data_IF_411175907465
#
_entry.id   IF_411175907465
#
_cell.length_a   1.000
_cell.length_b   1.000
_cell.length_c   1.000
_cell.angle_alpha   90.00
_cell.angle_beta   90.00
_cell.angle_gamma   90.00
#
_symmetry.space_group_name_H-M   'P 1'
#
loop_
_entity.id
_entity.type
_entity.pdbx_description
1 polymer ?
#
# COMPACT_ATOMS: atom_id res chain seq x y z
N UNK A 1 7.13 -7.31 -1.87
CA UNK A 1 6.91 -6.09 -1.30
C UNK A 1 6.69 -5.48 0.03
N UNK A 2 5.45 -6.32 0.89
CA UNK A 2 5.01 -5.57 2.13
C UNK A 2 6.08 -5.65 3.32
N UNK A 3 6.82 -6.69 2.88
CA UNK A 3 8.38 -7.02 3.84
C UNK A 3 9.17 -6.06 3.25
N UNK A 4 9.46 -5.41 2.47
CA UNK A 4 10.78 -4.25 2.14
C UNK A 4 10.14 -2.98 2.60
N UNK A 5 8.69 -2.56 2.30
CA UNK A 5 7.99 -1.58 2.88
C UNK A 5 8.23 -1.78 4.47
N UNK A 6 7.77 -2.52 4.90
CA UNK A 6 8.24 -2.88 6.53
C UNK A 6 9.51 -3.12 7.32
N UNK A 7 10.63 -2.92 5.98
CA UNK A 7 12.01 -3.01 6.61
C UNK A 7 12.24 -1.23 5.99
N UNK A 8 12.08 -0.87 5.21
CA UNK A 8 12.12 0.51 5.23
C UNK A 8 11.42 1.64 5.97
N UNK A 9 10.05 1.16 6.13
CA UNK A 9 9.50 2.39 7.07
C UNK A 9 9.40 1.96 8.06
N UNK A 10 10.73 1.37 8.93
CA UNK A 10 11.66 1.37 10.41
C UNK A 10 12.58 2.44 10.16
N UNK A 11 12.95 3.34 8.83
CA UNK A 11 13.84 4.53 8.67
C UNK A 11 13.32 5.62 8.34
N UNK A 12 14.09 6.70 8.27
CA UNK A 12 13.51 7.84 7.71
C UNK A 12 13.98 8.71 6.48
N UNK A 13 15.16 7.63 6.34
CA UNK A 13 16.32 7.99 5.36
C UNK A 13 15.37 7.84 3.89
N UNK A 14 15.96 8.38 3.08
CA UNK A 14 15.94 8.29 1.64
C UNK A 14 16.89 7.28 1.19
N UNK A 15 16.86 6.78 -0.02
CA UNK A 15 17.76 6.03 -1.15
C UNK A 15 18.64 7.04 -0.87
N UNK A 16 18.97 8.26 -1.48
CA UNK A 16 20.12 8.73 -1.41
C UNK A 16 20.19 9.72 -0.47
N UNK A 17 21.00 9.76 0.19
CA UNK A 17 20.99 10.66 1.48
C UNK A 17 22.87 10.64 1.48
N UNK A 18 23.24 11.78 1.88
CA UNK A 18 24.86 12.46 2.32
C UNK A 18 24.97 10.80 3.29
N UNK A 19 26.42 10.32 2.44
CA UNK A 19 26.88 9.04 3.33
C UNK A 19 28.11 10.64 4.27
N UNK A 20 27.67 9.42 5.42
CA UNK A 20 28.33 10.59 7.24
C UNK A 20 29.04 9.23 7.69
N UNK A 21 29.05 7.92 7.57
CA UNK A 21 29.64 6.83 8.03
C UNK A 21 29.89 5.62 7.24
N UNK A 22 30.61 4.38 7.62
CA UNK A 22 31.15 3.63 6.45
C UNK A 22 29.65 2.70 6.84
N UNK A 23 29.13 2.94 8.19
CA UNK A 23 27.42 2.19 8.30
C UNK A 23 26.82 2.44 7.04
N UNK A 24 26.35 3.39 6.56
CA UNK A 24 26.08 4.13 5.69
C UNK A 24 26.00 3.18 4.26
N UNK A 25 26.83 2.53 4.05
CA UNK A 25 27.14 1.77 2.50
C UNK A 25 26.43 0.20 2.82
N UNK A 26 26.26 0.07 4.21
CA UNK A 26 25.65 -1.18 4.44
C UNK A 26 24.31 -1.12 3.98
N UNK A 27 23.43 0.14 3.70
CA UNK A 27 22.08 0.51 3.48
C UNK A 27 21.40 -0.48 2.53
N UNK A 28 21.05 -1.36 2.33
CA UNK A 28 20.14 -2.09 1.20
C UNK A 28 18.60 -1.91 1.45
N UNK A 29 18.15 -1.38 0.39
CA UNK A 29 16.85 -0.84 0.21
C UNK A 29 16.20 -1.80 -1.26
N UNK A 30 15.02 -2.33 -1.02
CA UNK A 30 14.00 -2.78 -2.01
C UNK A 30 13.28 -2.25 -3.30
N UNK A 31 13.05 -1.07 -2.53
CA UNK A 31 12.56 0.06 -3.57
C UNK A 31 13.30 0.56 -4.98
N UNK A 32 14.57 0.44 -5.11
CA UNK A 32 14.70 0.93 -6.38
C UNK A 32 14.83 -0.24 -7.47
N UNK A 33 15.33 -1.47 -6.98
CA UNK A 33 14.54 -2.76 -7.87
C UNK A 33 13.16 -2.44 -8.15
N UNK A 34 11.74 -1.89 -7.33
CA UNK A 34 10.80 -2.06 -7.40
C UNK A 34 10.74 -0.84 -8.37
N UNK A 35 11.32 0.07 -7.72
CA UNK A 35 11.63 1.67 -9.38
C UNK A 35 11.51 1.24 -10.58
N UNK A 36 12.24 0.26 -11.04
CA UNK A 36 11.52 0.27 -12.81
C UNK A 36 10.84 -0.58 -13.11
N UNK A 37 10.36 -1.37 -12.25
CA UNK A 37 9.03 -1.90 -12.58
C UNK A 37 7.88 -1.07 -12.55
N UNK A 38 8.14 -0.37 -11.89
CA UNK A 38 6.47 1.25 -11.66
C UNK A 38 6.98 2.23 -12.45
N UNK A 39 8.26 2.37 -13.23
CA UNK A 39 8.47 3.48 -14.11
C UNK A 39 7.79 2.54 -15.16
N UNK A 40 8.16 1.30 -15.67
CA UNK A 40 7.56 1.37 -16.81
C UNK A 40 6.43 0.56 -17.21
N UNK A 41 5.62 0.23 -15.62
CA UNK A 41 4.02 0.37 -15.70
C UNK A 41 3.36 2.09 -15.66
N UNK A 42 3.86 2.70 -15.31
CA UNK A 42 3.46 3.78 -15.06
C UNK A 42 3.57 5.16 -16.41
N UNK A 43 5.58 4.71 -17.26
CA UNK A 43 5.28 5.53 -18.86
C UNK A 43 5.93 4.60 -19.94
N UNK A 44 5.49 3.49 -19.80
CA UNK A 44 5.49 2.26 -21.12
C UNK A 44 6.33 1.87 -20.91
N UNK A 45 6.27 0.34 -21.69
CA UNK A 45 6.76 -0.58 -21.24
C UNK A 45 8.56 -0.79 -22.12
N UNK A 46 8.66 0.37 -23.05
CA UNK A 46 9.88 0.02 -23.35
C UNK A 46 11.11 1.32 -22.56
N UNK A 47 10.47 2.00 -21.53
CA UNK A 47 11.21 3.20 -20.92
C UNK A 47 12.72 2.66 -19.93
N UNK A 48 12.50 1.50 -19.58
CA UNK A 48 13.49 1.06 -18.55
C UNK A 48 14.56 0.68 -19.56
N UNK A 49 14.16 -0.49 -20.98
CA UNK A 49 15.06 -0.36 -22.28
C UNK A 49 16.09 0.80 -22.53
N UNK A 50 15.18 1.85 -22.95
CA UNK A 50 15.79 3.17 -23.61
C UNK A 50 16.60 3.72 -22.71
N UNK A 51 16.11 3.76 -20.96
CA UNK A 51 17.17 4.47 -20.32
C UNK A 51 18.45 4.08 -20.04
N UNK A 52 18.66 2.17 -20.04
CA UNK A 52 19.59 1.82 -19.80
C UNK A 52 20.67 1.65 -21.21
N UNK A 53 20.14 1.86 -22.06
CA UNK A 53 20.68 2.12 -23.72
C UNK A 53 21.60 3.99 -23.31
N UNK A 54 20.83 4.66 -23.19
CA UNK A 54 21.30 5.90 -23.09
C UNK A 54 22.06 6.57 -22.20
N UNK A 55 21.96 5.67 -20.66
CA UNK A 55 22.95 5.30 -19.61
C UNK A 55 24.36 5.01 -20.14
N UNK A 56 24.37 4.05 -20.67
CA UNK A 56 25.31 2.74 -21.17
C UNK A 56 26.36 3.78 -22.18
N UNK A 57 25.54 4.46 -23.27
CA UNK A 57 26.23 5.59 -24.24
C UNK A 57 26.70 6.51 -23.94
N UNK A 58 25.94 7.15 -23.34
CA UNK A 58 26.25 8.58 -22.77
C UNK A 58 27.57 8.75 -21.53
N UNK A 59 27.61 7.50 -20.34
CA UNK A 59 28.02 7.49 -19.45
C UNK A 59 29.32 5.93 -19.25
N UNK A 60 29.35 5.32 -20.63
CA UNK A 60 30.28 4.09 -20.54
C UNK A 60 31.77 4.88 -20.41
N UNK A 61 32.74 4.16 -19.17
CA UNK A 61 33.46 4.53 -18.41
C UNK A 61 33.69 6.33 -18.41
N UNK A 62 32.48 6.74 -17.56
CA UNK A 62 32.30 7.60 -16.92
C UNK A 62 31.54 7.37 -15.87
N UNK A 63 31.28 8.48 -14.71
CA UNK A 63 30.57 8.58 -13.93
C UNK A 63 28.98 9.38 -14.31
N UNK A 64 27.72 8.47 -13.57
CA UNK A 64 26.28 9.21 -13.32
C UNK A 64 25.75 9.13 -12.08
N UNK A 65 25.41 10.35 -11.36
CA UNK A 65 24.61 10.70 -10.46
C UNK A 65 23.52 11.01 -10.59
N UNK A 66 22.67 11.00 -9.80
CA UNK A 66 21.40 11.65 -9.68
C UNK A 66 20.49 12.58 -10.55
N UNK A 67 21.67 13.83 -10.67
CA UNK A 67 20.97 14.86 -11.92
C UNK A 67 20.92 14.14 -13.45
N UNK A 68 22.20 13.20 -13.61
CA UNK A 68 22.27 12.60 -14.87
C UNK A 68 20.91 11.49 -14.84
N UNK A 69 20.60 10.94 -13.90
CA UNK A 69 20.30 9.68 -13.95
C UNK A 69 18.38 10.29 -13.93
N UNK A 70 17.90 11.69 -13.58
CA UNK A 70 16.85 12.32 -13.82
C UNK A 70 16.80 12.56 -15.18
N UNK A 71 17.46 13.37 -15.61
CA UNK A 71 17.72 13.56 -17.31
C UNK A 71 17.45 12.10 -18.02
N UNK A 72 17.93 11.62 -17.95
CA UNK A 72 17.85 10.26 -18.77
C UNK A 72 16.65 9.46 -18.86
N UNK A 73 16.01 9.80 -17.41
CA UNK A 73 14.61 9.04 -17.47
C UNK A 73 13.95 9.83 -17.98
N UNK A 74 14.01 11.17 -17.85
CA UNK A 74 13.16 12.32 -18.83
C UNK A 74 13.02 12.27 -19.95
N UNK A 75 14.17 11.88 -20.67
CA UNK A 75 14.30 11.68 -22.20
C UNK A 75 13.92 10.27 -22.35
N UNK A 76 14.20 9.05 -21.86
CA UNK A 76 13.45 7.79 -22.11
C UNK A 76 11.98 7.85 -21.77
N UNK A 77 11.69 8.77 -21.50
CA UNK A 77 10.25 8.41 -20.89
C UNK A 77 9.36 9.58 -21.92
N UNK A 78 9.92 10.16 -22.74
CA UNK A 78 9.71 11.54 -23.08
C UNK A 78 8.72 12.11 -22.33
N UNK A 79 9.05 12.64 -21.12
CA UNK A 79 7.58 12.88 -20.06
C UNK A 79 8.69 13.64 -18.72
N UNK A 80 9.00 14.69 -18.10
CA UNK A 80 9.39 15.50 -16.87
C UNK A 80 8.66 14.42 -16.11
N UNK A 81 7.48 14.23 -15.79
CA UNK A 81 6.30 13.12 -14.86
C UNK A 81 7.51 12.62 -14.03
N UNK A 82 8.56 11.61 -15.30
CA UNK A 82 8.86 10.73 -14.75
C UNK A 82 10.13 10.97 -14.21
N UNK A 83 10.68 12.04 -14.63
CA UNK A 83 11.96 12.58 -13.42
C UNK A 83 11.35 13.49 -12.50
N UNK A 84 10.51 13.81 -12.03
CA UNK A 84 9.60 13.86 -10.93
C UNK A 84 9.46 12.98 -9.50
N UNK A 85 9.21 11.77 -10.68
CA UNK A 85 8.61 10.46 -10.42
C UNK A 85 10.07 9.82 -9.37
N UNK A 86 11.25 9.90 -10.25
CA UNK A 86 12.32 9.86 -9.91
C UNK A 86 12.86 10.41 -8.68
N UNK A 87 13.15 11.72 -8.59
CA UNK A 87 13.36 12.69 -7.30
C UNK A 87 12.45 11.91 -6.04
N UNK A 88 11.13 11.90 -6.19
CA UNK A 88 10.22 11.75 -5.39
C UNK A 88 10.58 10.42 -4.79
N UNK A 89 10.54 9.12 -5.41
CA UNK A 89 11.27 7.85 -4.75
C UNK A 89 12.93 7.65 -4.58
N UNK A 90 13.49 8.31 -4.51
CA UNK A 90 15.25 8.08 -4.58
C UNK A 90 15.50 9.35 -3.62
N UNK A 91 14.57 10.32 -3.36
CA UNK A 91 15.39 11.58 -2.33
C UNK A 91 14.63 11.80 -1.42
N UNK A 92 12.97 11.53 -1.33
CA UNK A 92 12.16 11.62 -0.77
C UNK A 92 11.87 10.09 0.42
N UNK A 93 11.97 10.20 1.57
CA UNK A 93 11.83 9.09 1.93
C UNK A 93 10.25 8.26 2.55
N UNK A 94 10.13 7.07 3.03
CA UNK A 94 8.80 6.85 2.88
C UNK A 94 7.90 6.21 1.94
N UNK A 95 6.76 5.87 2.30
CA UNK A 95 6.33 5.21 1.15
C UNK A 95 4.53 5.56 1.44
N UNK A 96 3.84 5.80 -0.21
CA UNK A 96 2.81 6.18 0.02
C UNK A 96 1.71 5.36 0.45
N UNK A 97 0.77 5.72 1.42
CA UNK A 97 -0.20 4.78 1.29
C UNK A 97 -1.97 5.38 0.56
N UNK A 98 -2.30 4.64 0.00
CA UNK A 98 -3.39 4.87 -0.49
C UNK A 98 -4.53 4.30 -0.35
N UNK A 99 -5.42 5.49 -0.14
CA UNK A 99 -6.48 5.21 0.56
C UNK A 99 -8.22 5.21 -0.30
N UNK A 100 -8.67 3.90 -0.37
CA UNK A 100 -10.07 3.75 -1.27
C UNK A 100 -11.16 4.04 -0.57
N UNK A 101 -11.88 4.25 -0.55
CA UNK A 101 -13.29 5.05 0.03
C UNK A 101 -14.32 5.10 -1.07
N UNK A 102 -15.68 4.53 -1.12
CA UNK A 102 -17.06 4.55 -2.14
C UNK A 102 -17.29 6.18 -1.73
N UNK A 103 -17.85 7.18 -3.21
CA UNK A 103 -18.67 7.69 -3.13
C UNK A 103 -19.75 7.38 -3.70
N UNK A 104 -20.84 8.23 -4.03
CA UNK A 104 -22.13 8.11 -4.74
C UNK A 104 -22.31 7.66 -6.11
N UNK A 105 -20.49 8.46 -6.70
CA UNK A 105 -20.39 8.17 -8.57
C UNK A 105 -19.54 7.66 -8.60
N UNK A 106 -18.38 6.72 -7.58
CA UNK A 106 -17.50 6.11 -7.73
C UNK A 106 -17.22 5.50 -6.44
N UNK A 107 -15.22 5.72 -6.80
CA UNK A 107 -14.53 5.55 -5.57
C UNK A 107 -13.49 6.61 -5.30
N UNK A 108 -13.40 6.83 -4.32
CA UNK A 108 -11.98 7.83 -3.59
C UNK A 108 -10.81 7.44 -4.06
N UNK A 109 -9.56 7.89 -4.57
CA UNK A 109 -8.34 7.82 -3.74
C UNK A 109 -8.07 8.78 -3.45
N UNK A 110 -7.04 8.54 -2.22
CA UNK A 110 -6.35 9.70 -1.64
C UNK A 110 -5.14 8.94 -1.19
N UNK A 111 -4.18 9.82 -1.99
CA UNK A 111 -2.55 9.21 -1.61
C UNK A 111 -2.14 10.23 0.36
N UNK A 112 -1.37 9.49 0.94
CA UNK A 112 -0.90 9.98 1.67
C UNK A 112 0.41 9.63 2.12
N UNK A 113 1.81 10.28 2.74
CA UNK A 113 3.23 9.38 3.14
C UNK A 113 3.23 9.27 4.15
N UNK A 114 3.74 7.92 4.16
CA UNK A 114 4.19 7.59 5.68
C UNK A 114 5.72 7.51 5.61
N UNK A 115 6.18 8.05 6.57
CA UNK A 115 7.56 7.70 7.05
C UNK A 115 7.74 7.14 8.79
N UNK A 116 8.62 6.27 8.63
CA UNK A 116 9.03 6.27 10.08
C UNK A 116 7.68 5.60 11.08
N UNK A 117 6.88 5.11 10.19
CA UNK A 117 5.48 4.40 10.63
C UNK A 117 4.29 5.29 11.18
N UNK A 118 4.66 6.71 10.85
CA UNK A 118 3.91 7.43 11.33
C UNK A 118 3.10 8.48 10.06
N UNK A 119 2.37 9.23 9.60
CA UNK A 119 1.60 10.12 8.53
C UNK A 119 2.94 11.12 8.58
N UNK A 120 3.30 11.58 7.61
CA UNK A 120 4.22 12.77 7.40
C UNK A 120 3.24 13.81 7.10
N UNK A 121 3.42 14.90 7.97
CA UNK A 121 2.28 16.32 7.98
C UNK A 121 3.22 16.74 6.34
N UNK A 122 2.42 17.54 5.61
CA UNK A 122 2.67 18.41 4.81
C UNK A 122 3.62 18.29 3.44
N UNK A 123 3.46 16.46 3.35
CA UNK A 123 4.61 16.09 2.27
C UNK A 123 3.63 16.45 0.89
N UNK A 124 4.36 16.37 -0.43
CA UNK A 124 3.74 16.77 -1.35
C UNK A 124 3.32 15.56 -2.13
N UNK A 125 2.03 15.39 -3.27
CA UNK A 125 1.86 14.17 -3.74
C UNK A 125 2.87 13.71 -4.59
N UNK A 126 2.84 12.69 -4.06
CA UNK A 126 4.16 11.63 -5.54
C UNK A 126 3.12 11.03 -6.37
N UNK A 127 3.95 11.22 -7.46
CA UNK A 127 3.91 10.59 -8.43
C UNK A 127 3.70 8.85 -8.26
N UNK A 128 2.22 8.61 -8.52
CA UNK A 128 2.19 6.87 -8.01
C UNK A 128 1.56 6.03 -9.14
N UNK A 129 2.14 5.39 -10.22
CA UNK A 129 1.67 4.78 -11.31
C UNK A 129 0.54 3.34 -10.31
N UNK A 130 -0.65 3.38 -10.56
CA UNK A 130 -1.92 2.54 -10.19
C UNK A 130 -2.11 1.65 -11.57
N UNK A 131 -2.45 0.19 -10.86
CA UNK A 131 -3.56 -0.12 -12.12
C UNK A 131 -4.37 -0.79 -11.56
N UNK A 132 -5.95 -0.26 -11.51
CA UNK A 132 -7.49 -0.54 -11.32
C UNK A 132 -8.10 -1.59 -11.82
N UNK A 133 -8.42 -3.00 -11.37
CA UNK A 133 -9.71 -3.71 -12.19
C UNK A 133 -10.63 -3.68 -11.33
N UNK A 134 -11.74 -3.52 -12.39
CA UNK A 134 -12.74 -3.38 -11.71
C UNK A 134 -13.69 -5.01 -12.44
N UNK A 135 -14.99 -4.79 -11.96
CA UNK A 135 -16.05 -6.06 -12.54
C UNK A 135 -16.64 -5.75 -13.64
N UNK A 136 -15.94 -4.38 -14.49
CA UNK A 136 -17.22 -3.73 -15.56
C UNK A 136 -15.84 -4.41 -16.60
N UNK A 137 -14.98 -4.11 -16.03
CA UNK A 137 -13.71 -4.01 -17.53
C UNK A 137 -12.74 -5.08 -17.26
N UNK A 138 -12.55 -5.93 -17.82
CA UNK A 138 -11.44 -6.71 -18.40
C UNK A 138 -10.49 -6.82 -18.05
N UNK A 139 -9.52 -5.99 -18.39
CA UNK A 139 -8.49 -4.92 -18.74
C UNK A 139 -8.46 -4.29 -17.76
N UNK A 140 -7.12 -4.70 -16.60
CA UNK A 140 -6.87 -3.18 -15.70
C UNK A 140 -6.43 -1.90 -16.42
N UNK A 141 -7.34 -1.17 -15.95
CA UNK A 141 -7.08 0.67 -15.73
C UNK A 141 -5.42 0.87 -15.75
N UNK A 142 -4.62 0.99 -16.18
CA UNK A 142 -3.35 1.85 -15.62
C UNK A 142 -3.74 3.28 -15.42
N UNK A 143 -3.36 3.84 -14.44
CA UNK A 143 -3.06 5.38 -14.36
C UNK A 143 -2.26 6.01 -13.29
N UNK A 144 -1.71 7.35 -13.69
CA UNK A 144 -0.96 7.74 -12.71
C UNK A 144 -1.35 9.09 -12.09
N UNK A 145 -1.61 8.31 -11.17
CA UNK A 145 -1.97 9.10 -9.90
C UNK A 145 -1.33 9.99 -9.18
N UNK A 146 -1.36 11.32 -9.39
CA UNK A 146 -0.45 12.47 -9.21
C UNK A 146 -1.20 13.84 -7.73
N UNK A 147 -2.62 13.73 -7.62
CA UNK A 147 -3.23 14.42 -6.95
C UNK A 147 -3.10 14.03 -5.68
N UNK A 148 -3.73 14.48 -4.62
CA UNK A 148 -3.90 14.30 -3.18
C UNK A 148 -5.37 13.33 -3.27
N UNK A 149 -6.17 13.86 -4.04
CA UNK A 149 -7.47 13.20 -3.75
C UNK A 149 -7.88 13.19 -5.13
N UNK A 150 -8.18 12.20 -6.12
CA UNK A 150 -9.16 11.54 -7.27
C UNK A 150 -10.42 10.94 -7.37
N UNK A 151 -11.28 11.10 -7.78
CA UNK A 151 -12.39 9.93 -7.92
C UNK A 151 -12.24 9.74 -9.05
N UNK A 152 -12.74 8.16 -9.08
CA UNK A 152 -12.71 7.22 -10.24
C UNK A 152 -14.09 6.80 -10.52
N UNK A 153 -14.85 6.67 -11.40
CA UNK A 153 -15.99 7.17 -11.74
C UNK A 153 -16.85 4.98 -11.67
N UNK A 154 -17.47 4.45 -10.90
CA UNK A 154 -17.54 3.15 -11.37
C UNK A 154 -19.55 3.29 -11.02
N UNK A 155 -19.72 2.28 -11.97
CA UNK A 155 -20.73 1.76 -11.52
C UNK A 155 -21.57 1.23 -10.04
N UNK A 156 -22.98 2.21 -10.19
CA UNK A 156 -23.25 1.72 -8.66
C UNK A 156 -23.26 0.10 -8.56
N UNK A 157 -22.64 0.30 -7.05
CA UNK A 157 -21.99 -1.26 -6.25
C UNK A 157 -21.00 -2.17 -7.10
N UNK A 158 -20.75 -1.63 -8.35
CA UNK A 158 -19.23 -1.83 -8.77
C UNK A 158 -18.02 -1.93 -7.72
N UNK A 159 -16.87 -3.48 -8.01
CA UNK A 159 -16.29 -3.78 -6.90
C UNK A 159 -14.54 -3.10 -7.80
N UNK A 160 -14.09 -2.83 -7.17
CA UNK A 160 -12.63 -2.24 -7.29
C UNK A 160 -11.93 -2.82 -6.52
N UNK A 161 -10.41 -3.11 -7.65
CA UNK A 161 -8.58 -3.72 -6.92
C UNK A 161 -8.18 -2.69 -6.92
N UNK A 162 -7.48 -2.23 -6.39
CA UNK A 162 -6.53 -0.98 -6.66
C UNK A 162 -5.14 -1.85 -6.64
N UNK A 163 -4.27 -2.22 -7.48
CA UNK A 163 -2.82 -2.82 -8.10
C UNK A 163 -2.96 -4.21 -7.36
N UNK A 164 -3.88 -4.61 -8.06
CA UNK A 164 -4.29 -6.18 -7.86
C UNK A 164 -2.76 -7.55 -8.34
N UNK A 165 -1.88 -6.70 -9.31
CA UNK A 165 -1.09 -7.52 -8.88
C UNK A 165 0.42 -6.80 -8.20
N UNK A 166 0.15 -5.93 -7.23
CA UNK A 166 1.09 -5.61 -6.49
C UNK A 166 2.73 -5.26 -7.01
N UNK A 167 2.36 -4.56 -8.21
CA UNK A 167 3.81 -3.83 -8.74
C UNK A 167 3.93 -2.37 -8.77
N UNK A 168 3.13 -1.91 -7.59
CA UNK A 168 3.58 -0.56 -7.28
C UNK A 168 3.70 -0.26 -5.75
N UNK A 169 5.18 0.30 -5.53
CA UNK A 169 5.49 0.42 -4.30
C UNK A 169 4.64 1.17 -3.58
N UNK A 170 3.30 0.89 -2.96
CA UNK A 170 2.22 1.54 -2.41
C UNK A 170 2.04 0.83 -1.59
N UNK A 171 1.14 1.38 -0.23
CA UNK A 171 0.19 0.31 0.51
C UNK A 171 -1.53 0.72 -0.01
N UNK A 172 -2.13 -0.15 -0.45
CA UNK A 172 -3.30 0.04 -0.60
C UNK A 172 -4.52 -0.72 0.75
N UNK A 173 -4.95 0.94 1.40
CA UNK A 173 -5.87 0.54 2.24
C UNK A 173 -7.85 1.22 1.65
N UNK A 174 -8.44 0.31 2.52
CA UNK A 174 -9.84 0.32 1.63
C UNK A 174 -10.62 0.57 3.26
N UNK A 175 -12.12 1.05 3.35
CA UNK A 175 -12.92 1.35 4.10
C UNK A 175 -13.52 -0.35 4.39
N UNK A 176 -14.07 -0.11 5.94
CA UNK A 176 -14.92 -1.83 6.03
C UNK A 176 -15.50 -2.10 4.65
N UNK A 177 -16.50 -1.40 4.44
CA UNK A 177 -17.52 -1.97 3.43
C UNK A 177 -16.88 -2.32 2.17
N UNK A 178 -15.90 -1.78 1.60
CA UNK A 178 -14.97 -2.52 0.67
C UNK A 178 -14.42 -3.84 0.83
N UNK A 179 -13.52 -3.89 1.79
CA UNK A 179 -13.12 -5.00 2.87
C UNK A 179 -13.54 -6.11 2.55
N UNK A 180 -15.29 -5.71 2.92
CA UNK A 180 -16.22 -7.08 3.86
C UNK A 180 -16.64 -7.37 2.44
N UNK A 181 -17.13 -6.60 1.30
CA UNK A 181 -17.35 -7.03 -0.02
C UNK A 181 -16.18 -8.02 -1.30
N UNK A 182 -14.69 -7.68 -0.68
CA UNK A 182 -13.55 -8.45 -1.51
C UNK A 182 -13.58 -9.67 -1.00
N UNK A 183 -13.81 -9.59 0.71
CA UNK A 183 -13.68 -10.66 1.04
C UNK A 183 -14.85 -12.16 0.79
N UNK A 184 -15.74 -11.45 0.71
CA UNK A 184 -16.79 -12.21 0.50
C UNK A 184 -17.14 -12.56 -0.85
N UNK A 185 -16.52 -11.96 -1.78
CA UNK A 185 -16.10 -12.20 -2.75
C UNK A 185 -15.40 -13.34 -3.27
N UNK A 186 -14.09 -13.22 -2.77
CA UNK A 186 -12.88 -14.20 -2.67
C UNK A 186 -13.22 -15.55 -1.88
N UNK A 187 -14.36 -15.57 -0.87
CA UNK A 187 -15.30 -16.69 -0.59
C UNK A 187 -15.67 -18.08 -1.79
N UNK A 188 -16.79 -16.99 -2.14
CA UNK A 188 -17.57 -17.59 -2.57
C UNK A 188 -17.01 -17.96 -4.41
N UNK A 189 -15.78 -17.57 -4.54
CA UNK A 189 -15.56 -17.35 -6.10
C UNK A 189 -16.61 -16.67 -7.25
N UNK A 190 -17.29 -15.82 -6.80
CA UNK A 190 -18.24 -15.25 -7.44
C UNK A 190 -17.88 -14.35 -8.40
N UNK A 191 -16.34 -13.87 -8.04
CA UNK A 191 -16.48 -12.40 -9.00
C UNK A 191 -14.54 -12.51 -9.38
N UNK A 192 -15.05 -12.30 -11.01
CA UNK A 192 -13.79 -11.95 -11.74
C UNK A 192 -12.53 -11.53 -10.92
N UNK A 193 -12.46 -10.10 -10.14
CA UNK A 193 -11.52 -9.14 -10.11
C UNK A 193 -11.06 -9.89 -8.76
N UNK A 194 -11.20 -10.61 -7.99
CA UNK A 194 -10.53 -11.07 -6.79
C UNK A 194 -10.14 -12.76 -6.86
N UNK A 195 -9.17 -12.77 -6.77
CA UNK A 195 -8.79 -14.13 -6.59
C UNK A 195 -7.76 -14.52 -5.21
N UNK A 196 -7.41 -15.58 -4.58
CA UNK A 196 -6.70 -16.19 -3.95
C UNK A 196 -5.67 -15.42 -3.37
N UNK A 197 -5.26 -15.17 -4.39
CA UNK A 197 -3.51 -14.47 -4.57
C UNK A 197 -3.61 -12.61 -4.09
N UNK A 198 -4.57 -12.21 -4.90
CA UNK A 198 -4.67 -10.45 -5.14
C UNK A 198 -5.35 -10.36 -3.15
N UNK A 199 -6.14 -11.41 -3.59
CA UNK A 199 -6.90 -11.59 -1.90
C UNK A 199 -5.66 -11.47 -0.88
N UNK A 200 -4.96 -12.12 -0.52
CA UNK A 200 -3.86 -12.21 0.13
C UNK A 200 -2.73 -10.70 0.25
N UNK A 201 -2.65 -10.16 -1.16
CA UNK A 201 -1.81 -8.64 -0.94
C UNK A 201 -3.05 -8.06 -0.37
N UNK A 202 -4.23 -7.52 -0.73
CA UNK A 202 -5.23 -6.95 0.11
C UNK A 202 -5.09 -7.15 1.48
N UNK A 203 -5.11 -8.13 1.81
CA UNK A 203 -5.13 -8.61 3.77
C UNK A 203 -3.83 -8.26 3.77
N UNK A 204 -2.53 -8.60 3.18
CA UNK A 204 -0.78 -7.57 3.76
C UNK A 204 -0.95 -6.87 3.79
N UNK A 205 -1.71 -5.71 2.78
CA UNK A 205 -1.79 -4.22 2.97
C UNK A 205 -2.59 -3.74 4.58
N UNK A 206 -3.95 -4.44 4.08
CA UNK A 206 -4.34 -4.46 5.87
C UNK A 206 -4.16 -4.32 6.88
N UNK A 207 -3.23 -5.72 6.96
CA UNK A 207 -2.35 -6.20 8.02
C UNK A 207 -1.23 -5.53 8.73
N UNK A 208 -0.36 -4.73 7.53
CA UNK A 208 0.27 -3.48 7.89
C UNK A 208 0.02 -2.56 8.19
N UNK A 209 -1.74 -1.74 7.70
CA UNK A 209 -1.75 -0.49 8.10
C UNK A 209 -2.06 -0.60 9.54
N UNK A 210 -3.43 -1.88 9.69
CA UNK A 210 -3.66 -1.83 11.07
C UNK A 210 -2.94 -2.03 12.26
N UNK A 211 -2.07 -3.23 12.20
CA UNK A 211 -1.20 -3.05 13.13
C UNK A 211 0.06 -1.86 12.88
N UNK A 212 0.05 -0.73 12.25
CA UNK A 212 0.77 0.05 12.68
C UNK A 212 -0.49 1.62 13.00
N UNK A 213 -1.03 0.49 13.40
CA UNK A 213 -2.22 1.77 13.56
C UNK A 213 -2.92 3.48 12.83
N UNK A 214 -2.64 2.66 11.43
CA UNK A 214 -2.69 3.75 10.43
C UNK A 214 -4.00 3.67 9.68
N UNK A 215 -5.25 2.84 10.21
CA UNK A 215 -6.81 2.90 9.90
C UNK A 215 -7.37 3.77 10.66
N UNK A 216 -8.00 5.39 9.65
CA UNK A 216 -8.81 5.94 10.13
C UNK A 216 -9.86 5.35 11.62
N UNK A 217 -9.60 6.13 12.56
CA UNK A 217 -10.46 5.75 13.74
C UNK A 217 -11.04 6.90 14.38
N UNK A 218 -12.04 7.14 14.44
CA UNK A 218 -12.72 8.56 14.90
C UNK A 218 -13.35 8.30 16.15
N UNK A 219 -13.54 9.32 17.03
CA UNK A 219 -14.15 9.10 18.60
C UNK A 219 -16.10 8.98 17.91
N UNK A 220 -16.06 9.05 16.78
CA UNK A 220 -17.75 9.77 16.35
C UNK A 220 -18.00 8.24 15.32
N UNK A 221 -17.49 7.34 14.99
CA UNK A 221 -17.59 6.48 14.20
C UNK A 221 -18.69 6.10 14.88
N UNK A 222 -19.76 5.97 13.35
CA UNK A 222 -21.37 5.19 13.32
C UNK A 222 -21.25 3.78 13.77
N UNK A 223 -21.78 3.60 14.79
CA UNK A 223 -21.63 2.04 15.24
C UNK A 223 -21.97 0.55 13.94
N UNK A 224 -22.67 1.24 12.94
CA UNK A 224 -22.91 0.34 11.81
C UNK A 224 -21.64 0.35 11.42
N UNK A 225 -20.52 1.64 11.26
CA UNK A 225 -19.41 0.93 10.58
C UNK A 225 -18.44 0.33 11.90
N UNK A 226 -18.60 0.61 13.14
CA UNK A 226 -17.99 -0.21 14.20
C UNK A 226 -18.28 -1.80 13.91
N UNK A 227 -19.58 -2.17 13.51
CA UNK A 227 -19.54 -3.55 13.29
C UNK A 227 -20.07 -4.09 11.99
N UNK A 228 -19.29 -3.52 11.13
CA UNK A 228 -19.21 -3.99 9.61
C UNK A 228 -17.13 -4.35 9.94
N UNK A 229 -16.82 -3.21 10.40
CA UNK A 229 -15.29 -3.82 10.65
C UNK A 229 -15.01 -4.70 11.73
N UNK A 230 -16.05 -5.34 12.96
CA UNK A 230 -16.08 -6.02 13.69
C UNK A 230 -16.46 -7.45 13.09
N UNK A 231 -16.86 -7.55 12.16
CA UNK A 231 -17.61 -8.49 11.54
C UNK A 231 -16.00 -9.22 10.26
N UNK A 232 -15.82 -7.46 9.28
CA UNK A 232 -14.54 -7.76 8.27
C UNK A 232 -13.53 -8.73 9.42
N UNK A 233 -13.23 -8.15 10.42
CA UNK A 233 -12.27 -8.39 11.29
C UNK A 233 -12.05 -10.04 11.58
N UNK A 234 -13.50 -10.97 12.13
CA UNK A 234 -13.86 -11.62 12.31
C UNK A 234 -13.91 -12.79 11.41
N UNK A 235 -13.80 -11.98 10.02
CA UNK A 235 -14.28 -13.18 8.88
C UNK A 235 -12.88 -13.61 8.50
N UNK A 236 -12.18 -12.55 8.19
CA UNK A 236 -10.47 -12.47 7.31
C UNK A 236 -10.07 -13.11 8.68
N UNK A 237 -10.03 -13.56 10.08
CA UNK A 237 -9.34 -14.23 10.63
C UNK A 237 -9.52 -15.26 10.94
N UNK A 238 -10.32 -16.39 10.52
CA UNK A 238 -10.53 -17.70 9.65
C UNK A 238 -9.90 -18.02 8.71
N UNK A 239 -9.23 -17.36 7.84
CA UNK A 239 -9.04 -16.89 6.20
C UNK A 239 -7.56 -17.69 6.44
N UNK A 240 -7.02 -18.74 5.83
CA UNK A 240 -5.38 -18.54 5.40
C UNK A 240 -4.91 -17.58 4.88
N UNK A 241 -5.51 -16.15 4.68
CA UNK A 241 -4.60 -14.90 3.88
C UNK A 241 -4.09 -14.40 5.43
N UNK A 242 -4.21 -14.19 6.30
CA UNK A 242 -3.86 -13.51 7.97
C UNK A 242 -2.87 -14.81 8.46
N UNK A 243 -1.93 -13.85 9.16
CA UNK A 243 -0.86 -14.96 10.34
C UNK A 243 -0.53 -14.45 11.41
N UNK A 244 0.01 -14.82 11.93
CA UNK A 244 1.13 -14.16 13.40
C UNK A 244 0.11 -12.87 13.74
N UNK A 245 0.75 -11.64 14.18
CA UNK A 245 0.32 -10.96 15.55
C UNK A 245 -1.07 -9.79 14.63
N UNK A 246 -1.01 -10.05 13.29
CA UNK A 246 -1.98 -9.84 12.84
C UNK A 246 -3.37 -10.37 12.70
N UNK A 247 -3.53 -11.60 12.63
CA UNK A 247 -4.40 -12.82 12.90
C UNK A 247 -5.14 -12.64 14.75
N UNK A 248 -3.90 -12.44 15.48
CA UNK A 248 -4.05 -12.85 16.80
C UNK A 248 -4.90 -11.40 17.22
N UNK A 249 -4.39 -10.16 16.40
CA UNK A 249 -5.24 -8.73 16.51
C UNK A 249 -6.65 -8.78 16.52
N UNK A 250 -7.15 -9.56 15.14
CA UNK A 250 -8.26 -9.76 14.48
C UNK A 250 -9.05 -10.50 15.44
N UNK A 251 -9.00 -11.03 16.41
CA UNK A 251 -9.53 -12.18 17.22
C UNK A 251 -8.93 -12.33 18.12
N UNK A 252 -9.65 -11.67 19.41
CA UNK A 252 -9.05 -11.81 20.90
C UNK A 252 -8.94 -13.98 21.47
N UNK A 253 -10.27 -14.46 20.58
CA UNK A 253 -10.60 -15.70 20.77
C UNK A 253 -9.67 -16.82 20.03
N UNK A 254 -8.70 -15.99 19.33
CA UNK A 254 -7.91 -17.29 19.21
C UNK A 254 -6.88 -17.16 19.80
N UNK A 255 -6.54 -18.90 20.17
CA UNK A 255 -5.17 -19.16 21.32
C UNK A 255 -4.20 -19.27 20.84
N UNK A 256 -4.01 -19.23 19.20
CA UNK A 256 -2.63 -19.03 18.70
C UNK A 256 -2.70 -18.87 17.62
N UNK A 257 -1.92 -18.06 17.13
CA UNK A 257 -1.64 -18.30 15.28
C UNK A 257 -0.37 -18.82 14.87
N UNK A 258 -0.07 -19.64 13.89
CA UNK A 258 1.34 -20.40 13.79
C UNK A 258 1.51 -21.10 15.20
N UNK A 259 2.56 -20.93 15.88
CA UNK A 259 3.32 -21.63 17.15
C UNK A 259 3.76 -20.30 18.05
N UNK A 260 2.69 -19.32 17.74
CA UNK A 260 2.67 -18.23 18.84
C UNK A 260 1.72 -18.13 19.53
N UNK A 261 1.16 -18.18 21.01
CA UNK A 261 -0.10 -17.93 21.80
C UNK A 261 -0.32 -16.52 21.67
N UNK A 262 -1.53 -16.05 21.28
CA UNK A 262 -2.22 -14.78 20.74
C UNK A 262 -1.78 -13.94 21.78
N UNK A 263 -2.03 -14.51 23.34
CA UNK A 263 -2.12 -14.03 24.55
C UNK A 263 -0.70 -12.56 24.49
N UNK A 264 -0.02 -13.39 23.87
CA UNK A 264 1.48 -12.08 24.40
C UNK A 264 1.76 -11.28 22.97
N UNK A 265 1.01 -11.86 21.91
CA UNK A 265 0.55 -10.09 20.92
C UNK A 265 -0.46 -9.09 21.39
N UNK A 266 -1.37 -9.96 22.05
CA UNK A 266 -2.77 -8.73 22.75
C UNK A 266 -2.02 -7.44 23.69
N UNK A 267 -1.05 -7.83 24.76
CA UNK A 267 -0.41 -7.02 25.66
C UNK A 267 0.69 -6.23 25.14
N UNK A 268 1.42 -7.00 24.14
CA UNK A 268 2.34 -6.17 23.61
C UNK A 268 2.01 -5.58 22.38
N UNK A 269 0.85 -5.51 21.91
CA UNK A 269 0.56 -4.79 20.43
C UNK A 269 -0.84 -4.50 20.69
N UNK A 270 -2.00 -5.50 20.14
CA UNK A 270 -3.25 -5.41 19.77
C UNK A 270 -3.79 -4.19 20.87
N UNK A 271 -3.86 -4.16 21.91
CA UNK A 271 -4.58 -3.53 23.46
C UNK A 271 -4.08 -2.00 22.57
N UNK A 272 -3.31 -1.64 21.94
CA UNK A 272 -2.70 -0.18 21.62
C UNK A 272 -3.45 0.70 20.32
N UNK A 273 -3.83 -0.59 19.44
CA UNK A 273 -4.50 -0.16 18.06
C UNK A 273 -6.13 0.30 18.47
N UNK A 274 -6.17 1.48 18.43
CA UNK A 274 -7.11 2.23 18.18
C UNK A 274 -8.77 1.20 17.53
N UNK A 275 -8.41 0.85 16.66
CA UNK A 275 -9.53 -0.07 15.66
C UNK A 275 -10.05 -1.12 16.58
N UNK A 276 -9.00 -1.91 17.21
CA UNK A 276 -9.32 -2.88 18.56
C UNK A 276 -10.11 -2.40 19.38
N UNK A 277 -9.67 -1.60 20.22
CA UNK A 277 -10.16 -0.90 21.50
C UNK A 277 -11.61 -0.73 20.80
N UNK A 278 -11.75 0.41 19.89
CA UNK A 278 -13.12 0.44 19.28
C UNK A 278 -14.45 -0.46 19.18
N UNK A 279 -13.54 -1.48 18.52
CA UNK A 279 -14.34 -2.92 18.21
C UNK A 279 -14.67 -3.32 19.70
N UNK A 280 -13.65 -3.65 20.88
CA UNK A 280 -13.92 -4.27 21.10
C UNK A 280 -14.75 -3.47 22.32
N UNK A 281 -15.02 -2.08 22.99
CA UNK A 281 -15.54 -1.72 23.53
C UNK A 281 -17.44 -1.27 23.01
N UNK A 282 -17.33 -1.63 22.10
CA UNK A 282 -18.61 -1.86 21.16
C UNK A 282 -19.04 -3.29 21.29
N UNK A 283 -18.30 -4.62 21.23
CA UNK A 283 -18.58 -5.78 21.43
C UNK A 283 -19.27 -5.99 22.92
N UNK A 284 -18.51 -5.49 23.83
CA UNK A 284 -18.47 -5.69 25.80
C UNK A 284 -20.01 -4.78 25.99
N UNK A 285 -20.16 -3.92 25.36
CA UNK A 285 -21.32 -3.22 25.40
C UNK A 285 -22.85 -3.72 25.13
N UNK A 286 -22.80 -4.64 24.06
CA UNK A 286 -23.82 -5.05 23.39
C UNK A 286 -23.39 -6.66 23.63
N UNK A 287 -23.39 -6.91 24.82
CA UNK A 287 -23.15 -8.80 25.72
C UNK A 287 -23.86 -8.58 26.67
#
# INVERSE_FOLDING_TARGET
MIEAIARDTKSSEAIISDFRTYEDIFRCFDKPAIFFVMLQSGFGEDVVKKFSHLLIQKYAYGNAGVVEWHDLIVEAAQNKLAGQFFNQYFTEPGVPLVRVAYQPDGVLLKQETIVAAKKANNTSSLVIPLELQTDQVKEAKQILFTAKEETFALKHNGMVVVDPHRKTYAVVVYEAQIYSRLLQCAQTNACAVVNSQNMRYIAEDFCWTFLNDLIEVNDEMPTDQVKVWSEFMRLLSLTPYVKGSCACCLDKNLTKSFNVPCKWHWKDRCEHIRLVRKVQSFRNNNI
#
